data_IF_191172611374
#
_entry.id   IF_191172611374
#
_cell.length_a   1.000
_cell.length_b   1.000
_cell.length_c   1.000
_cell.angle_alpha   90.00
_cell.angle_beta   90.00
_cell.angle_gamma   90.00
#
_symmetry.space_group_name_H-M   'P 1'
#
loop_
_entity.id
_entity.type
_entity.pdbx_description
1 polymer ?
#
# COMPACT_ATOMS: atom_id res chain seq x y z
N UNK A 1 28.19 13.57 -3.66
CA UNK A 1 29.61 13.15 -2.29
C UNK A 1 29.87 14.30 -1.73
N UNK A 2 29.14 14.55 -0.61
CA UNK A 2 29.49 15.50 0.74
C UNK A 2 30.82 14.99 1.27
N UNK A 3 31.70 15.31 1.21
CA UNK A 3 33.09 15.32 2.05
C UNK A 3 32.06 15.18 3.74
N UNK A 4 31.83 13.90 4.11
CA UNK A 4 31.47 13.90 5.74
C UNK A 4 32.83 13.70 6.43
N UNK A 5 33.41 14.52 6.86
CA UNK A 5 34.68 14.81 7.68
C UNK A 5 34.29 15.41 8.91
N UNK A 6 34.20 14.60 10.07
CA UNK A 6 33.56 14.86 11.33
C UNK A 6 34.93 14.53 11.87
N UNK A 7 35.38 15.54 12.63
CA UNK A 7 36.11 14.80 14.02
C UNK A 7 35.54 13.55 14.82
N UNK A 8 36.09 12.65 15.07
CA UNK A 8 36.01 11.55 16.36
C UNK A 8 35.15 12.65 17.52
N UNK A 9 34.61 11.49 18.18
CA UNK A 9 33.77 11.77 19.70
C UNK A 9 32.15 12.30 19.57
N UNK A 10 32.20 13.74 20.03
CA UNK A 10 30.43 14.34 20.19
C UNK A 10 29.97 14.23 19.03
N UNK A 11 30.95 14.96 18.03
CA UNK A 11 30.42 15.51 16.94
C UNK A 11 29.76 14.12 15.78
N UNK A 12 30.69 12.78 15.77
CA UNK A 12 29.90 11.23 15.21
C UNK A 12 29.07 10.88 15.64
N UNK A 13 28.46 10.83 16.73
CA UNK A 13 27.44 10.85 17.88
C UNK A 13 26.28 12.13 17.51
N UNK A 14 26.52 12.92 17.33
CA UNK A 14 25.56 13.90 16.26
C UNK A 14 25.36 14.14 15.23
N UNK A 15 26.01 13.16 14.40
CA UNK A 15 26.26 13.39 13.13
C UNK A 15 25.93 12.07 12.71
N UNK A 16 26.11 11.15 13.23
CA UNK A 16 25.49 9.34 13.03
C UNK A 16 24.20 9.07 13.28
N UNK A 17 23.75 9.61 14.46
CA UNK A 17 22.84 9.46 15.57
C UNK A 17 21.40 9.48 14.58
N UNK A 18 21.41 10.98 14.16
CA UNK A 18 20.42 11.28 13.30
C UNK A 18 20.18 10.61 11.80
N UNK A 19 21.52 10.04 11.30
CA UNK A 19 21.56 8.93 10.35
C UNK A 19 20.74 7.54 10.59
N UNK A 20 21.42 7.11 11.27
CA UNK A 20 21.10 5.93 12.43
C UNK A 20 19.02 5.73 12.07
N UNK A 21 18.70 6.65 13.04
CA UNK A 21 17.39 7.11 12.85
C UNK A 21 16.56 6.79 11.58
N UNK A 22 16.99 7.69 10.45
CA UNK A 22 17.09 8.03 9.39
C UNK A 22 16.60 6.48 8.31
N UNK A 23 18.11 5.74 8.49
CA UNK A 23 17.91 4.70 8.21
C UNK A 23 16.69 3.26 8.58
N UNK A 24 16.46 3.49 10.30
CA UNK A 24 15.57 2.70 10.66
C UNK A 24 14.30 3.04 10.36
N UNK A 25 14.21 4.40 9.98
CA UNK A 25 12.80 4.56 9.57
C UNK A 25 12.19 4.29 7.73
N UNK A 26 13.35 4.58 7.31
CA UNK A 26 13.23 4.05 5.94
C UNK A 26 13.59 2.41 5.38
N UNK A 27 14.02 1.76 6.71
CA UNK A 27 13.75 0.40 6.57
C UNK A 27 12.46 0.36 6.66
N UNK A 28 11.72 0.48 8.39
CA UNK A 28 9.99 0.11 8.69
C UNK A 28 9.41 0.65 7.18
N UNK A 29 9.94 1.65 6.29
CA UNK A 29 9.05 2.20 5.59
C UNK A 29 9.08 1.32 4.17
N UNK A 30 10.13 0.85 4.07
CA UNK A 30 10.37 0.15 2.71
C UNK A 30 9.58 -1.58 3.13
N UNK A 31 9.38 -1.83 4.48
CA UNK A 31 9.01 -3.23 4.56
C UNK A 31 7.07 -3.25 5.28
N UNK A 32 7.06 -1.71 5.07
CA UNK A 32 5.37 -1.64 4.94
C UNK A 32 4.54 -1.34 3.84
N UNK A 33 5.92 -0.63 2.76
CA UNK A 33 5.31 -0.82 1.32
C UNK A 33 5.59 -2.35 0.77
N UNK A 34 6.55 -3.28 1.30
CA UNK A 34 6.52 -4.54 0.79
C UNK A 34 5.43 -5.32 1.20
N UNK A 35 4.52 -4.68 2.58
CA UNK A 35 3.74 -5.65 3.30
C UNK A 35 2.58 -5.53 2.17
N UNK A 36 2.13 -4.08 2.05
CA UNK A 36 1.07 -3.42 0.92
C UNK A 36 1.55 -4.00 -0.21
N UNK A 37 2.33 -4.53 -0.61
CA UNK A 37 2.25 -4.54 -2.12
C UNK A 37 1.77 -6.23 -2.09
N UNK A 38 2.26 -6.64 -1.19
CA UNK A 38 2.08 -7.96 -1.18
C UNK A 38 0.69 -8.46 -0.60
N UNK A 39 0.68 -7.67 -0.24
CA UNK A 39 -1.32 -7.81 0.29
C UNK A 39 -2.26 -7.24 -1.26
N UNK A 40 -1.46 -6.73 -2.22
CA UNK A 40 -2.48 -6.35 -2.95
C UNK A 40 -2.60 -6.85 -4.29
N UNK A 41 -3.94 -6.39 -4.99
CA UNK A 41 -3.71 -7.21 -6.33
C UNK A 41 -2.24 -6.96 -7.20
N UNK A 42 -1.23 -6.32 -7.08
CA UNK A 42 -0.23 -6.11 -7.83
C UNK A 42 0.34 -7.34 -7.95
N UNK A 43 0.13 -8.74 -6.91
CA UNK A 43 0.76 -9.43 -6.87
C UNK A 43 0.47 -10.72 -8.25
N UNK A 44 -1.08 -10.36 -8.50
CA UNK A 44 -1.36 -10.82 -9.81
C UNK A 44 -1.24 -10.31 -11.25
N UNK A 45 0.00 -9.46 -11.15
CA UNK A 45 0.52 -8.28 -12.35
C UNK A 45 1.73 -9.79 -12.61
N UNK A 46 1.89 -9.41 -14.20
CA UNK A 46 3.42 -10.36 -14.61
C UNK A 46 4.48 -9.72 -14.18
N UNK A 47 5.39 -10.29 -13.58
CA UNK A 47 6.95 -9.22 -13.60
C UNK A 47 6.44 -9.10 -12.09
N UNK A 48 5.18 -9.26 -11.11
CA UNK A 48 5.12 -8.48 -9.99
C UNK A 48 5.70 -9.40 -8.91
N UNK A 49 6.39 -10.24 -9.49
CA UNK A 49 7.37 -11.39 -8.01
C UNK A 49 8.85 -10.43 -8.58
N UNK A 50 9.25 -10.59 -9.39
CA UNK A 50 10.82 -9.34 -9.71
C UNK A 50 10.57 -8.45 -8.77
N UNK A 51 9.40 -7.55 -8.87
CA UNK A 51 9.49 -6.35 -7.96
C UNK A 51 9.42 -6.87 -6.57
N UNK A 52 8.80 -7.60 -6.01
CA UNK A 52 8.58 -8.16 -4.47
C UNK A 52 9.95 -8.17 -3.83
N UNK A 53 10.80 -9.25 -4.69
CA UNK A 53 11.96 -10.01 -4.51
C UNK A 53 13.25 -8.21 -4.58
N UNK A 54 12.75 -7.43 -5.26
CA UNK A 54 13.93 -6.33 -5.11
C UNK A 54 13.57 -5.65 -3.97
N UNK A 55 12.35 -5.48 -3.99
CA UNK A 55 11.97 -4.49 -2.40
C UNK A 55 12.24 -5.34 -1.18
N UNK A 56 12.50 -6.51 -1.45
CA UNK A 56 12.73 -7.30 -0.27
C UNK A 56 14.18 -7.35 0.35
N UNK A 57 15.02 -7.00 -1.04
CA UNK A 57 16.20 -6.68 -1.49
C UNK A 57 16.85 -5.72 -0.57
N UNK A 58 15.98 -4.37 -1.14
CA UNK A 58 16.09 -3.00 -0.77
C UNK A 58 15.76 -2.78 0.74
N UNK A 59 14.73 -3.42 1.53
CA UNK A 59 14.94 -3.56 3.21
C UNK A 59 15.79 -4.62 3.87
N UNK A 60 16.65 -5.53 3.38
CA UNK A 60 17.64 -6.10 3.49
C UNK A 60 19.18 -5.09 3.47
N UNK A 61 18.75 -4.42 2.42
CA UNK A 61 20.36 -3.78 2.53
C UNK A 61 19.88 -2.44 3.03
N UNK A 62 18.60 -1.98 3.36
CA UNK A 62 18.52 -0.95 4.31
C UNK A 62 18.77 -1.19 5.89
N UNK A 63 18.42 -2.52 6.25
CA UNK A 63 18.62 -2.78 7.46
C UNK A 63 20.26 -3.06 7.89
N UNK A 64 21.33 -3.59 6.55
CA UNK A 64 23.13 -3.61 6.65
C UNK A 64 23.62 -2.20 6.86
N UNK A 65 23.01 -1.19 6.02
CA UNK A 65 23.06 0.49 6.50
C UNK A 65 23.10 0.42 7.59
N UNK A 66 22.29 0.03 8.40
CA UNK A 66 21.44 1.03 9.72
C UNK A 66 22.49 0.12 10.60
N UNK A 67 22.66 -1.38 10.20
CA UNK A 67 24.03 -1.79 11.39
C UNK A 67 25.20 -1.32 11.14
N UNK A 68 25.79 -0.99 9.64
CA UNK A 68 27.06 -0.16 9.50
C UNK A 68 27.09 1.00 10.24
N UNK A 69 25.94 1.90 10.53
CA UNK A 69 25.95 3.29 10.82
C UNK A 69 26.15 3.07 12.51
N UNK A 70 25.74 1.93 13.26
CA UNK A 70 25.51 1.74 14.58
C UNK A 70 27.18 0.78 14.93
N UNK A 71 27.68 0.34 14.16
CA UNK A 71 29.35 -0.52 13.94
C UNK A 71 30.26 1.00 14.01
N UNK A 72 30.25 1.61 13.01
CA UNK A 72 30.44 3.24 13.30
C UNK A 72 30.16 3.65 14.80
N UNK A 73 29.39 3.98 15.18
CA UNK A 73 28.97 4.08 16.79
C UNK A 73 29.76 3.53 17.93
N UNK A 74 30.08 2.55 17.93
CA UNK A 74 30.81 1.51 18.30
C UNK A 74 32.03 1.60 18.12
N UNK A 75 32.86 1.77 17.27
CA UNK A 75 33.77 1.68 16.32
C UNK A 75 34.59 3.42 17.37
N UNK A 76 33.50 4.29 17.60
CA UNK A 76 34.27 5.76 17.53
C UNK A 76 34.23 5.72 19.19
N UNK A 77 35.61 5.83 19.45
CA UNK A 77 36.12 6.08 20.92
C UNK A 77 35.42 6.95 22.12
N UNK A 78 35.04 6.62 23.13
CA UNK A 78 34.03 7.32 24.21
C UNK A 78 35.28 8.09 24.61
N UNK A 79 35.35 9.02 25.17
CA UNK A 79 36.53 9.64 26.12
C UNK A 79 35.53 10.01 27.93
N UNK A 80 35.79 8.84 27.98
CA UNK A 80 35.23 8.77 29.81
C UNK A 80 35.57 11.07 30.10
N UNK A 81 34.54 11.17 30.91
CA UNK A 81 34.67 12.09 32.49
C UNK A 81 35.88 11.67 32.90
N UNK A 82 36.80 12.54 34.14
CA UNK A 82 37.32 11.98 35.03
C UNK A 82 36.57 11.73 36.25
N UNK A 83 36.49 10.45 36.91
CA UNK A 83 35.90 10.15 38.13
C UNK A 83 36.80 9.82 39.17
N UNK A 84 36.06 9.69 40.33
CA UNK A 84 36.81 9.49 41.71
C UNK A 84 37.49 8.23 41.51
N UNK A 85 39.50 8.27 41.39
CA UNK A 85 39.86 7.11 41.38
C UNK A 85 40.52 6.79 39.69
N UNK A 86 39.96 7.15 38.98
CA UNK A 86 40.26 7.26 37.55
C UNK A 86 40.40 8.43 37.21
N UNK A 87 41.88 8.48 36.95
CA UNK A 87 42.15 9.69 35.94
C UNK A 87 41.78 9.34 34.66
N UNK A 88 41.71 11.04 33.77
CA UNK A 88 41.59 10.59 31.98
C UNK A 88 42.64 9.99 31.56
N UNK A 89 42.32 9.05 30.44
CA UNK A 89 43.80 8.95 29.94
C UNK A 89 44.34 10.10 29.06
N UNK A 90 45.73 9.72 29.37
CA UNK A 90 46.75 10.82 28.96
C UNK A 90 46.81 10.84 27.32
N UNK A 91 47.32 12.07 26.82
CA UNK A 91 46.87 12.45 25.30
C UNK A 91 47.45 11.39 24.27
N UNK A 92 48.62 11.03 24.40
CA UNK A 92 48.96 10.18 24.01
C UNK A 92 48.28 8.61 23.43
N UNK A 93 47.56 8.49 24.73
CA UNK A 93 46.72 7.19 24.83
C UNK A 93 45.69 7.48 23.95
N UNK A 94 44.82 8.57 23.91
CA UNK A 94 43.74 9.26 23.02
C UNK A 94 43.92 9.13 21.84
N UNK A 95 45.28 9.81 21.45
CA UNK A 95 46.09 9.71 19.74
C UNK A 95 46.14 8.86 19.47
N UNK A 96 46.16 7.43 20.09
CA UNK A 96 46.66 6.03 19.59
C UNK A 96 45.43 5.73 19.26
N UNK A 97 44.53 5.78 19.93
CA UNK A 97 43.14 5.40 19.85
C UNK A 97 42.55 6.19 18.96
N UNK A 98 42.36 7.18 18.91
CA UNK A 98 42.01 7.97 17.58
C UNK A 98 42.43 7.20 16.11
N UNK A 99 43.77 6.85 16.51
CA UNK A 99 44.37 6.51 15.10
C UNK A 99 44.22 5.26 14.90
N UNK A 100 43.69 4.31 15.90
CA UNK A 100 43.28 3.26 15.31
C UNK A 100 41.42 3.25 14.60
N UNK A 101 40.78 3.94 15.27
CA UNK A 101 39.27 4.00 15.23
C UNK A 101 39.22 4.79 13.77
N UNK A 102 39.64 5.64 13.33
CA UNK A 102 39.46 6.24 12.05
C UNK A 102 39.52 5.21 10.92
N UNK A 103 40.16 4.52 10.71
CA UNK A 103 40.14 3.22 9.49
C UNK A 103 38.84 2.96 9.60
N UNK A 104 38.32 2.14 10.98
CA UNK A 104 36.88 1.43 11.21
C UNK A 104 35.76 2.23 10.97
N UNK A 105 35.84 3.01 11.22
CA UNK A 105 35.00 4.10 11.33
C UNK A 105 34.56 4.46 10.01
N UNK A 106 35.73 4.35 9.52
CA UNK A 106 35.91 5.25 7.48
C UNK A 106 35.22 3.77 6.84
N UNK A 107 35.58 2.64 7.45
CA UNK A 107 34.96 1.45 6.49
C UNK A 107 33.81 1.30 6.83
N UNK A 108 33.11 1.41 7.97
CA UNK A 108 31.60 1.52 8.12
C UNK A 108 30.90 2.08 7.48
N UNK A 109 31.15 3.58 7.52
CA UNK A 109 30.63 4.72 6.82
C UNK A 109 30.80 3.96 5.23
N UNK A 110 31.69 3.65 4.71
CA UNK A 110 31.61 3.87 3.36
C UNK A 110 30.72 2.48 2.92
N UNK A 111 30.50 1.37 3.54
CA UNK A 111 29.73 0.11 3.69
C UNK A 111 28.55 0.64 3.85
N UNK A 112 28.41 1.63 4.77
CA UNK A 112 26.44 2.14 5.09
C UNK A 112 26.31 2.76 3.56
N UNK A 113 27.13 3.69 3.10
CA UNK A 113 27.08 4.79 1.95
C UNK A 113 26.63 3.67 0.68
N UNK A 114 27.56 1.94 0.52
CA UNK A 114 27.44 1.50 -0.56
C UNK A 114 25.70 0.96 -0.51
N UNK A 115 25.29 0.47 0.60
CA UNK A 115 24.10 -0.11 1.39
C UNK A 115 22.92 0.86 0.45
N UNK A 116 23.05 2.18 0.57
CA UNK A 116 21.96 3.40 0.87
C UNK A 116 22.20 2.95 -0.93
N UNK A 117 22.97 3.13 -1.18
CA UNK A 117 23.11 3.41 -2.59
C UNK A 117 22.81 2.12 -3.57
N UNK A 118 22.68 0.75 -3.05
CA UNK A 118 21.79 -0.02 -3.44
C UNK A 118 20.09 -0.05 -3.03
N UNK A 119 20.25 0.36 -2.25
CA UNK A 119 18.51 0.82 -2.14
C UNK A 119 18.30 2.04 -2.61
N UNK A 120 18.52 2.88 -2.79
CA UNK A 120 18.37 4.31 -3.78
C UNK A 120 18.33 3.27 -5.54
N UNK A 121 18.98 2.22 -5.48
CA UNK A 121 19.20 1.91 -7.21
C UNK A 121 17.62 0.52 -7.40
N UNK A 122 17.94 0.23 -6.17
CA UNK A 122 16.51 -0.86 -6.26
C UNK A 122 14.99 0.08 -6.35
N UNK A 123 15.03 1.23 -5.62
CA UNK A 123 13.71 1.61 -5.62
C UNK A 123 13.39 2.20 -6.95
N UNK A 124 15.09 2.90 -7.58
CA UNK A 124 14.68 3.15 -9.25
C UNK A 124 13.95 2.13 -10.11
N UNK A 125 15.16 1.01 -10.11
CA UNK A 125 14.29 -0.12 -10.80
C UNK A 125 12.83 -0.75 -10.17
N UNK A 126 12.70 -0.56 -8.99
CA UNK A 126 11.06 -1.36 -8.83
C UNK A 126 10.33 0.13 -9.35
N UNK A 127 10.57 1.44 -9.14
CA UNK A 127 9.27 2.21 -9.73
C UNK A 127 9.38 2.33 -11.42
N UNK A 128 10.44 1.79 -11.97
CA UNK A 128 10.17 1.61 -13.24
C UNK A 128 9.52 0.14 -13.91
N UNK A 129 9.85 -0.68 -12.99
CA UNK A 129 8.80 -2.05 -13.14
C UNK A 129 7.80 -1.74 -12.84
N UNK A 130 7.10 -1.29 -12.07
CA UNK A 130 5.85 -0.96 -11.68
C UNK A 130 4.98 -0.02 -12.76
N UNK A 131 5.83 1.35 -12.84
CA UNK A 131 5.29 1.39 -14.30
C UNK A 131 5.66 0.90 -15.38
N UNK A 132 5.81 0.07 -15.92
CA UNK A 132 6.15 -0.76 -16.99
C UNK A 132 5.15 -1.55 -16.45
N UNK A 133 5.01 -2.41 -15.98
CA UNK A 133 3.71 -3.34 -15.70
C UNK A 133 2.41 -2.61 -15.69
N UNK A 134 2.12 -1.45 -15.54
CA UNK A 134 0.92 -0.31 -15.41
C UNK A 134 0.87 -0.37 -17.49
N UNK A 135 2.07 -0.11 -17.95
CA UNK A 135 1.85 0.37 -19.12
C UNK A 135 1.40 -0.72 -20.34
N UNK A 136 2.17 -1.97 -19.98
CA UNK A 136 2.14 -3.40 -20.15
C UNK A 136 0.43 -3.71 -19.79
N UNK A 137 -0.14 -3.62 -18.65
CA UNK A 137 -1.40 -4.00 -18.36
C UNK A 137 -2.06 -2.98 -19.55
N UNK A 138 -2.15 -1.79 -19.86
CA UNK A 138 -2.54 -0.42 -20.63
C UNK A 138 -2.77 -1.37 -22.23
N UNK A 139 -1.38 -1.98 -22.48
CA UNK A 139 -0.96 -2.16 -23.84
C UNK A 139 -1.81 -3.99 -23.96
N UNK A 140 -1.60 -4.59 -23.22
CA UNK A 140 -1.93 -6.17 -23.50
C UNK A 140 -3.72 -6.11 -22.74
N UNK A 141 -4.33 -4.51 -22.91
CA UNK A 141 -5.94 -4.61 -23.21
C UNK A 141 -6.21 -5.12 -24.27
N UNK A 142 -6.43 -6.53 -24.72
CA UNK A 142 -6.49 -6.75 -25.87
C UNK A 142 -7.62 -5.71 -26.81
N UNK A 143 -7.47 -5.82 -28.16
CA UNK A 143 -8.55 -4.68 -29.08
C UNK A 143 -9.68 -5.66 -28.94
N UNK A 144 -10.47 -4.91 -28.02
CA UNK A 144 -11.62 -5.81 -27.56
C UNK A 144 -12.16 -7.40 -28.33
N UNK A 145 -10.86 -8.10 -28.10
CA UNK A 145 -11.98 -9.37 -27.31
C UNK A 145 -12.99 -9.18 -27.20
N UNK A 146 -13.99 -8.69 -26.93
CA UNK A 146 -15.18 -9.24 -26.34
C UNK A 146 -15.26 -10.37 -25.40
N UNK A 147 -14.27 -9.84 -24.26
CA UNK A 147 -14.72 -10.30 -22.76
C UNK A 147 -16.09 -9.96 -22.55
N UNK A 148 -17.13 -10.87 -22.05
CA UNK A 148 -18.24 -10.98 -22.71
C UNK A 148 -18.43 -9.92 -21.01
N UNK A 149 -19.20 -8.94 -22.37
CA UNK A 149 -19.81 -7.99 -21.27
C UNK A 149 -20.02 -8.28 -19.82
N UNK A 150 -19.23 -8.62 -18.67
CA UNK A 150 -19.41 -9.05 -17.25
C UNK A 150 -20.26 -7.74 -16.87
N UNK A 151 -21.60 -7.76 -17.36
CA UNK A 151 -23.00 -6.98 -17.20
C UNK A 151 -22.83 -5.16 -17.09
N UNK A 152 -22.75 -4.68 -17.99
CA UNK A 152 -22.40 -3.60 -17.61
C UNK A 152 -23.33 -2.92 -16.27
N UNK A 153 -22.62 -2.32 -15.74
CA UNK A 153 -23.23 -2.01 -14.13
C UNK A 153 -24.69 -1.65 -14.08
N UNK A 154 -25.49 -2.90 -13.47
CA UNK A 154 -27.15 -2.99 -13.49
C UNK A 154 -27.55 -1.44 -13.00
N UNK A 155 -28.48 -1.37 -13.25
CA UNK A 155 -29.02 0.47 -12.76
C UNK A 155 -28.82 0.27 -11.07
N UNK A 156 -29.21 -0.87 -10.51
CA UNK A 156 -29.37 -0.60 -8.99
C UNK A 156 -27.44 -0.29 -8.72
N UNK A 157 -26.33 -1.27 -9.54
CA UNK A 157 -25.14 -0.73 -8.95
C UNK A 157 -24.86 0.94 -9.62
N UNK A 158 -25.13 1.38 -10.06
CA UNK A 158 -25.09 2.22 -10.77
C UNK A 158 -25.60 3.13 -10.22
N UNK A 159 -26.89 3.59 -9.40
CA UNK A 159 -27.59 3.87 -8.52
C UNK A 159 -26.95 4.18 -7.77
N UNK A 160 -26.06 2.68 -6.73
CA UNK A 160 -25.23 2.86 -5.76
C UNK A 160 -24.28 3.37 -5.65
N UNK A 161 -23.54 3.27 -6.61
CA UNK A 161 -22.15 4.27 -7.15
C UNK A 161 -22.80 5.11 -7.26
N UNK A 162 -23.28 5.71 -7.67
CA UNK A 162 -23.91 7.05 -7.12
C UNK A 162 -23.79 7.67 -5.85
N UNK A 163 -24.78 6.62 -5.44
CA UNK A 163 -25.33 7.44 -4.26
C UNK A 163 -23.98 7.25 -3.09
N UNK A 164 -22.91 6.28 -3.25
CA UNK A 164 -21.99 6.24 -2.62
C UNK A 164 -20.90 7.46 -3.01
N UNK A 165 -20.49 8.10 -4.38
CA UNK A 165 -19.95 8.86 -4.21
C UNK A 165 -19.84 10.27 -3.92
N UNK A 166 -21.20 10.72 -3.36
CA UNK A 166 -21.97 11.70 -2.33
C UNK A 166 -21.11 11.41 -1.05
N UNK A 167 -20.60 10.04 -0.82
CA UNK A 167 -20.14 9.68 0.64
C UNK A 167 -21.22 8.48 0.85
N UNK A 168 -20.33 7.43 1.70
CA UNK A 168 -20.99 6.32 2.52
C UNK A 168 -20.34 5.83 3.84
N UNK A 169 -20.85 5.12 4.53
CA UNK A 169 -20.59 4.03 5.32
C UNK A 169 -20.23 2.67 5.54
N UNK A 170 -19.51 1.42 5.62
CA UNK A 170 -19.17 0.34 5.82
C UNK A 170 -19.69 0.36 8.12
N UNK A 171 -20.44 -0.80 8.31
CA UNK A 171 -20.50 -0.35 9.58
C UNK A 171 -20.83 -1.91 10.04
N UNK A 172 -20.95 -2.28 11.63
CA UNK A 172 -21.44 -3.59 11.74
C UNK A 172 -22.41 -3.09 12.76
N UNK A 173 -23.56 -3.99 12.71
CA UNK A 173 -24.85 -3.60 12.83
C UNK A 173 -25.11 -5.01 13.87
N UNK A 174 -25.17 -5.06 15.83
CA UNK A 174 -25.54 -5.77 16.45
C UNK A 174 -27.28 -6.28 16.76
N UNK A 175 -27.60 -6.35 15.45
CA UNK A 175 -29.28 -6.39 15.37
C UNK A 175 -29.37 -7.49 15.43
N UNK A 176 -29.96 -8.55 16.38
CA UNK A 176 -30.82 -9.86 16.81
C UNK A 176 -29.26 -10.97 17.61
N UNK A 177 -28.33 -10.45 18.25
CA UNK A 177 -27.01 -11.25 18.46
C UNK A 177 -25.82 -11.43 17.56
N UNK A 178 -26.30 -11.52 16.22
CA UNK A 178 -25.31 -11.64 15.12
C UNK A 178 -24.40 -10.30 14.48
N UNK A 179 -23.57 -10.10 14.44
CA UNK A 179 -22.49 -9.23 13.79
C UNK A 179 -22.92 -8.82 12.39
N UNK A 180 -23.63 -7.82 11.83
CA UNK A 180 -24.24 -8.07 10.23
C UNK A 180 -23.53 -6.51 10.04
N UNK A 181 -22.52 -6.93 8.92
CA UNK A 181 -22.12 -5.98 7.72
C UNK A 181 -22.87 -5.43 7.41
N UNK A 182 -23.20 -3.65 7.11
CA UNK A 182 -24.14 -2.96 6.79
C UNK A 182 -23.54 -1.88 6.21
N UNK A 183 -24.02 -1.57 4.92
CA UNK A 183 -23.50 -0.01 4.21
C UNK A 183 -24.48 0.71 4.17
N UNK A 184 -24.16 1.77 4.68
CA UNK A 184 -25.23 3.13 4.38
C UNK A 184 -24.70 4.58 3.79
N UNK A 185 -25.53 5.41 3.01
CA UNK A 185 -24.70 7.07 1.82
C UNK A 185 -24.99 7.90 3.30
N UNK A 186 -24.11 8.66 2.87
CA UNK A 186 -23.93 9.36 3.89
C UNK A 186 -25.59 10.37 4.47
N UNK A 187 -26.69 9.84 2.99
CA UNK A 187 -28.03 10.56 3.82
C UNK A 187 -28.99 9.15 4.29
N UNK A 188 -27.95 8.28 5.14
CA UNK A 188 -28.67 7.40 5.80
C UNK A 188 -29.34 5.94 4.50
N UNK A 189 -29.14 6.04 3.15
CA UNK A 189 -30.26 5.09 2.73
C UNK A 189 -28.92 4.06 2.90
N UNK A 190 -29.76 2.73 2.29
CA UNK A 190 -29.20 1.81 2.77
C UNK A 190 -28.99 1.11 1.28
N UNK A 191 -27.81 0.95 1.52
CA UNK A 191 -26.63 -0.03 0.16
C UNK A 191 -26.74 -1.49 0.10
N UNK A 192 -27.26 -2.62 -0.38
CA UNK A 192 -27.39 -4.02 -0.47
C UNK A 192 -25.35 -4.37 0.13
N UNK A 193 -25.41 -5.22 0.86
CA UNK A 193 -23.95 -5.34 0.96
C UNK A 193 -23.12 -6.06 0.07
N UNK A 194 -24.36 -7.23 -0.48
CA UNK A 194 -23.80 -7.83 -2.01
C UNK A 194 -23.72 -6.94 -3.28
N UNK A 195 -24.09 -5.52 -3.11
CA UNK A 195 -23.93 -4.29 -4.57
C UNK A 195 -22.80 -3.97 -3.92
N UNK A 196 -22.50 -4.08 -2.97
CA UNK A 196 -21.13 -3.23 -2.15
C UNK A 196 -20.09 -3.98 -2.15
N UNK A 197 -20.07 -5.52 -2.03
CA UNK A 197 -19.36 -6.57 -2.16
C UNK A 197 -18.91 -6.50 -3.78
N UNK A 198 -19.76 -6.40 -4.44
CA UNK A 198 -19.59 -6.71 -5.78
C UNK A 198 -19.23 -5.35 -6.91
N UNK A 199 -19.33 -3.87 -5.49
CA UNK A 199 -18.83 -3.17 -6.72
C UNK A 199 -16.88 -2.72 -5.83
N UNK A 200 -16.76 -3.73 -4.83
CA UNK A 200 -15.39 -3.40 -4.40
C UNK A 200 -14.65 -3.73 -4.68
N UNK A 201 -15.12 -5.75 -5.20
CA UNK A 201 -15.02 -6.36 -6.16
C UNK A 201 -14.52 -6.52 -7.51
N UNK A 202 -14.61 -5.36 -7.67
CA UNK A 202 -14.72 -4.37 -9.42
C UNK A 202 -13.46 -3.00 -9.21
N UNK A 203 -13.21 -2.81 -7.65
CA UNK A 203 -12.52 -1.86 -8.05
C UNK A 203 -13.40 -0.27 -7.44
N UNK A 204 -14.38 -0.18 -7.72
CA UNK A 204 -15.05 0.57 -7.83
C UNK A 204 -14.92 1.88 -7.19
N UNK A 205 -14.95 0.92 -6.01
CA UNK A 205 -15.34 1.66 -3.90
C UNK A 205 -14.24 0.90 -3.11
N UNK A 206 -13.86 1.62 -2.42
CA UNK A 206 -12.64 0.88 -1.09
C UNK A 206 -13.29 1.84 0.03
N UNK A 207 -13.30 0.86 1.18
CA UNK A 207 -13.40 1.11 2.69
C UNK A 207 -12.32 1.98 2.89
N UNK A 208 -12.31 2.68 4.32
CA UNK A 208 -10.43 2.86 5.22
C UNK A 208 -10.79 1.51 6.04
N UNK A 209 -9.90 0.85 6.11
CA UNK A 209 -9.36 -0.16 7.16
C UNK A 209 -9.08 0.07 8.48
N UNK A 210 -8.65 1.53 8.49
CA UNK A 210 -7.87 2.45 9.59
C UNK A 210 -9.17 2.87 10.72
N UNK A 211 -10.44 2.51 10.40
CA UNK A 211 -11.36 2.62 11.65
C UNK A 211 -11.79 1.07 11.29
N UNK A 212 -12.20 1.16 12.95
CA UNK A 212 -13.61 -0.09 12.99
C UNK A 212 -14.64 0.09 12.51
N UNK A 213 -15.08 -1.23 12.27
CA UNK A 213 -16.69 -1.70 11.41
C UNK A 213 -17.51 -1.22 12.54
N UNK A 214 -17.25 -1.33 13.51
CA UNK A 214 -17.91 -0.63 15.05
C UNK A 214 -18.28 0.69 14.82
N UNK A 215 -17.18 1.41 14.20
CA UNK A 215 -17.19 2.92 14.68
C UNK A 215 -17.86 3.13 12.63
N UNK A 216 -17.97 2.84 12.28
CA UNK A 216 -17.93 2.77 10.62
C UNK A 216 -16.91 2.96 9.60
N UNK A 217 -16.37 2.72 8.84
CA UNK A 217 -15.25 2.71 7.95
C UNK A 217 -16.20 4.02 6.68
N UNK A 218 -15.56 4.64 6.67
CA UNK A 218 -15.25 5.53 5.53
C UNK A 218 -15.55 4.88 4.15
N UNK A 219 -16.58 4.69 3.60
CA UNK A 219 -16.44 4.21 1.84
C UNK A 219 -15.93 5.49 1.28
N UNK A 220 -15.28 5.19 0.03
CA UNK A 220 -14.18 6.10 -0.83
C UNK A 220 -14.31 5.73 -2.40
N UNK A 221 -14.95 6.59 -3.44
CA UNK A 221 -15.30 6.03 -4.83
C UNK A 221 -14.30 6.15 -5.35
N UNK A 222 -13.57 5.28 -5.88
CA UNK A 222 -11.85 5.23 -6.79
C UNK A 222 -11.98 5.96 -7.73
N UNK A 223 -10.67 6.15 -8.30
CA UNK A 223 -10.58 6.69 -9.91
C UNK A 223 -11.31 5.95 -11.01
N UNK A 224 -11.65 4.55 -10.71
CA UNK A 224 -12.36 3.27 -11.65
C UNK A 224 -13.81 3.99 -11.66
N UNK A 225 -14.36 3.91 -9.97
CA UNK A 225 -15.45 4.26 -9.90
C UNK A 225 -16.21 5.69 -10.10
N UNK A 226 -15.07 7.00 -10.56
CA UNK A 226 -15.42 7.98 -11.10
C UNK A 226 -15.28 7.78 -12.44
N UNK A 227 -14.93 7.17 -12.98
CA UNK A 227 -14.81 7.33 -14.77
C UNK A 227 -15.80 6.03 -15.37
N UNK A 228 -16.22 4.97 -14.16
CA UNK A 228 -17.13 4.02 -14.39
C UNK A 228 -18.81 5.16 -14.63
N UNK A 229 -19.07 6.14 -13.18
CA UNK A 229 -19.91 6.82 -13.59
C UNK A 229 -20.00 8.01 -14.57
N UNK A 230 -18.73 8.88 -15.51
CA UNK A 230 -18.50 9.24 -16.95
C UNK A 230 -18.96 8.58 -17.80
N UNK A 231 -19.37 7.15 -17.88
CA UNK A 231 -20.07 6.59 -18.88
C UNK A 231 -21.45 6.88 -18.57
N UNK A 232 -22.40 6.95 -19.86
CA UNK A 232 -23.46 6.79 -20.13
C UNK A 232 -23.94 5.66 -19.35
N UNK A 233 -25.54 6.49 -18.34
CA UNK A 233 -26.14 5.28 -17.06
C UNK A 233 -26.81 4.32 -18.06
N UNK A 234 -26.36 3.13 -17.43
CA UNK A 234 -27.54 1.93 -18.60
C UNK A 234 -28.84 2.17 -18.11
N UNK A 235 -29.43 1.88 -19.32
CA UNK A 235 -30.55 1.90 -19.41
C UNK A 235 -31.65 0.97 -18.89
N UNK A 236 -32.61 1.18 -17.83
CA UNK A 236 -33.10 0.30 -17.01
C UNK A 236 -33.72 -0.81 -18.56
N UNK A 237 -33.76 -2.04 -18.29
CA UNK A 237 -34.92 -2.58 -19.15
C UNK A 237 -36.29 -2.41 -18.98
N UNK A 238 -36.82 -1.84 -20.12
CA UNK A 238 -38.35 -1.86 -19.76
C UNK A 238 -39.24 -2.68 -19.29
N UNK A 239 -39.29 -2.90 -18.40
CA UNK A 239 -40.48 -4.23 -17.65
C UNK A 239 -41.48 -4.35 -18.75
N UNK A 240 -41.08 -5.15 -19.65
CA UNK A 240 -42.34 -5.69 -20.62
C UNK A 240 -43.12 -6.36 -19.74
N UNK A 241 -44.31 -6.12 -18.72
CA UNK A 241 -45.23 -6.38 -18.10
C UNK A 241 -46.25 -7.31 -18.85
N UNK A 242 -45.31 -8.84 -19.30
CA UNK A 242 -46.46 -9.81 -19.94
C UNK A 242 -47.64 -9.68 -19.37
N UNK A 243 -48.80 -8.95 -20.21
CA UNK A 243 -50.52 -8.88 -20.20
C UNK A 243 -50.28 -10.50 -20.24
N UNK A 244 -50.93 -10.88 -19.30
CA UNK A 244 -51.57 -12.61 -19.63
C UNK A 244 -52.87 -11.96 -20.10
N UNK A 245 -52.98 -12.46 -21.83
CA UNK A 245 -54.31 -12.64 -22.45
C UNK A 245 -54.69 -13.62 -22.25
N UNK A 246 -56.60 -13.80 -21.59
CA UNK A 246 -57.19 -14.64 -21.32
C UNK A 246 -57.42 -15.74 -22.35
N UNK A 247 -57.22 -17.00 -21.85
CA UNK A 247 -57.04 -18.33 -22.84
C UNK A 247 -58.81 -18.46 -23.44
N UNK A 248 -58.84 -18.31 -24.49
CA UNK A 248 -59.70 -18.65 -25.36
C UNK A 248 -60.63 -20.11 -25.44
N UNK A 249 -61.68 -20.00 -24.70
CA UNK A 249 -62.65 -21.52 -25.12
C UNK A 249 -62.63 -22.05 -26.25
N UNK A 250 -61.81 -23.30 -26.49
CA UNK A 250 -62.20 -23.96 -27.59
C UNK A 250 -63.59 -23.99 -27.95
N UNK A 251 -64.41 -24.13 -28.99
CA UNK A 251 -65.48 -24.73 -29.34
C UNK A 251 -64.62 -26.00 -30.09
N UNK A 252 -65.08 -26.88 -29.76
CA UNK A 252 -65.40 -28.22 -30.37
C UNK A 252 -67.17 -28.58 -30.70
N UNK A 253 -67.20 -28.04 -31.91
CA UNK A 253 -68.56 -28.90 -32.59
C UNK A 253 -68.49 -30.49 -33.05
N UNK A 254 -69.64 -31.12 -32.73
CA UNK A 254 -71.06 -31.35 -33.64
C UNK A 254 -70.33 -33.63 -33.22
N UNK A 255 -71.98 -33.89 -33.41
CA UNK A 255 -72.15 -35.11 -33.84
C UNK A 255 -72.25 -36.01 -33.25
N UNK A 256 -73.20 -36.91 -32.17
CA UNK A 256 -74.22 -37.57 -33.54
C UNK A 256 -75.57 -37.96 -32.41
#
# INVERSE_FOLDING_TARGET
MRDVSYAPRTEAVRHIGPLLLQAQDLTATALVRLTSLYNSAYTDAAGSRASLDLLASVVSSSSLAGTDLAHELLANPYEGAEFAGHPADNEAVRTARHAEALPKMSEHLNDAVHQLDLCATGCRYLAHGIAENHVSAQDHRPPAVQQTTGAALSPAQYDALTALAAGGQLYESSTRGLGVTRVATQDGTRVSIATYRALAKRGLVCSDTGTSLFQGQKITVTGEGQRALAEPRPRAALSTAASTAPKAAAAQGVRR
#
